data_IF_641044670578
#
_entry.id   IF_641044670578
#
_cell.length_a   1.000
_cell.length_b   1.000
_cell.length_c   1.000
_cell.angle_alpha   90.00
_cell.angle_beta   90.00
_cell.angle_gamma   90.00
#
_symmetry.space_group_name_H-M   'P 1'
#
loop_
_entity.id
_entity.type
_entity.pdbx_description
1 polymer ?
#
# COMPACT_ATOMS: atom_id res chain seq x y z
N UNK A 1 -16.29 -5.76 -17.30
CA UNK A 1 -15.37 -4.89 -16.31
C UNK A 1 -15.48 -3.53 -16.49
N UNK A 2 -15.50 -3.16 -14.89
CA UNK A 2 -15.12 -1.58 -15.16
C UNK A 2 -14.17 -0.88 -15.84
N UNK A 3 -14.65 -0.09 -16.67
CA UNK A 3 -13.40 0.89 -17.25
C UNK A 3 -12.25 1.48 -16.30
N UNK A 4 -11.87 2.26 -17.31
CA UNK A 4 -10.43 2.67 -16.73
C UNK A 4 -11.08 3.75 -16.04
N UNK A 5 -11.23 4.84 -15.18
CA UNK A 5 -11.43 6.71 -15.38
C UNK A 5 -10.18 7.49 -15.01
N UNK A 6 -10.05 8.11 -15.55
CA UNK A 6 -8.84 9.19 -15.65
C UNK A 6 -9.51 10.46 -14.26
N UNK A 7 -8.57 10.41 -13.33
CA UNK A 7 -8.53 10.95 -11.94
C UNK A 7 -7.95 12.24 -11.65
N UNK A 8 -6.55 12.42 -13.06
CA UNK A 8 -5.63 13.16 -13.09
C UNK A 8 -5.49 12.92 -14.62
N UNK A 9 -4.35 14.48 -15.10
CA UNK A 9 -3.90 14.02 -16.89
C UNK A 9 -2.90 12.77 -16.79
N UNK A 10 -3.18 12.43 -17.85
CA UNK A 10 -2.74 10.53 -17.59
C UNK A 10 -2.52 9.90 -16.73
N UNK A 11 -3.30 10.10 -15.98
CA UNK A 11 -3.50 8.77 -14.28
C UNK A 11 -4.70 8.05 -14.54
N UNK A 12 -4.86 7.14 -14.54
CA UNK A 12 -5.95 6.17 -14.58
C UNK A 12 -6.25 5.23 -13.81
N UNK A 13 -7.11 5.06 -13.15
CA UNK A 13 -7.66 4.40 -12.33
C UNK A 13 -9.14 3.07 -12.44
N UNK A 14 -8.47 1.69 -12.23
CA UNK A 14 -9.84 0.74 -12.82
C UNK A 14 -9.88 -0.18 -11.22
N UNK A 15 -11.00 0.19 -10.89
CA UNK A 15 -11.20 -0.59 -9.31
C UNK A 15 -11.76 -1.77 -10.01
N UNK A 16 -11.75 -2.69 -9.62
CA UNK A 16 -11.54 -4.48 -9.92
C UNK A 16 -12.37 -5.30 -8.58
N UNK A 17 -13.76 -5.22 -9.23
CA UNK A 17 -14.93 -6.14 -7.77
C UNK A 17 -14.08 -6.70 -6.73
N UNK A 18 -13.50 -8.04 -7.43
CA UNK A 18 -12.78 -9.15 -6.43
C UNK A 18 -11.85 -8.30 -5.63
N UNK A 19 -11.86 -8.12 -4.37
CA UNK A 19 -11.20 -7.72 -3.73
C UNK A 19 -11.44 -6.34 -3.42
N UNK A 20 -11.95 -5.36 -4.29
CA UNK A 20 -12.37 -4.23 -4.36
C UNK A 20 -11.07 -3.50 -4.70
N UNK A 21 -10.00 -3.93 -5.54
CA UNK A 21 -8.69 -3.48 -5.45
C UNK A 21 -8.49 -2.56 -6.64
N UNK A 22 -7.67 -1.94 -6.52
CA UNK A 22 -7.22 -0.76 -7.50
C UNK A 22 -5.96 -1.19 -7.98
N UNK A 23 -6.00 -0.76 -9.54
CA UNK A 23 -5.00 -0.97 -10.50
C UNK A 23 -5.09 0.40 -10.96
N UNK A 24 -3.70 0.77 -11.09
CA UNK A 24 -3.28 2.13 -11.96
C UNK A 24 -2.32 2.20 -12.96
N UNK A 25 -2.90 2.72 -13.70
CA UNK A 25 -2.01 3.22 -15.20
C UNK A 25 -1.34 5.09 -15.31
N UNK A 26 -0.23 4.81 -15.32
CA UNK A 26 0.40 6.53 -15.28
C UNK A 26 0.88 6.57 -16.77
N UNK A 27 0.47 7.67 -17.55
CA UNK A 27 1.30 7.61 -18.66
C UNK A 27 2.27 9.21 -19.22
N UNK A 28 2.83 8.57 -19.80
CA UNK A 28 4.09 9.66 -20.12
C UNK A 28 4.62 9.38 -21.77
N UNK A 29 5.52 10.35 -22.20
CA UNK A 29 6.05 10.36 -23.46
C UNK A 29 6.49 9.16 -23.88
N UNK A 30 7.39 8.10 -22.99
CA UNK A 30 8.06 7.19 -23.39
C UNK A 30 7.63 5.70 -23.00
N UNK A 31 5.75 5.90 -22.37
CA UNK A 31 4.88 4.91 -22.07
C UNK A 31 4.30 5.08 -21.00
N UNK A 32 4.09 3.72 -20.61
CA UNK A 32 2.79 3.75 -19.51
C UNK A 32 3.64 2.74 -18.11
N UNK A 33 3.38 2.89 -16.98
CA UNK A 33 3.63 2.05 -15.86
C UNK A 33 2.44 1.74 -15.15
N UNK A 34 2.11 0.14 -14.94
CA UNK A 34 1.08 0.40 -14.23
C UNK A 34 1.89 0.06 -12.76
N UNK A 35 0.64 -0.07 -12.11
CA UNK A 35 1.27 0.17 -10.71
C UNK A 35 -0.08 -0.92 -10.28
N UNK A 36 0.36 -2.16 -9.65
CA UNK A 36 0.02 -3.31 -9.37
C UNK A 36 -0.59 -3.97 -10.32
N UNK A 37 -1.17 -5.42 -10.00
CA UNK A 37 -1.24 -6.37 -10.92
C UNK A 37 -2.64 -7.12 -10.70
N UNK A 38 -2.90 -7.19 -9.41
CA UNK A 38 -4.33 -8.16 -9.07
C UNK A 38 -3.97 -9.68 -8.93
N UNK A 39 -5.41 -9.77 -8.33
CA UNK A 39 -4.75 -11.28 -7.67
C UNK A 39 -5.10 -12.87 -8.52
N UNK A 40 -5.12 -12.55 -9.94
CA UNK A 40 -5.01 -13.43 -10.55
C UNK A 40 -4.87 -13.11 -11.84
N UNK A 41 -4.31 -14.04 -12.68
CA UNK A 41 -3.62 -14.16 -14.18
C UNK A 41 -4.88 -14.35 -15.42
N UNK A 42 -5.87 -14.28 -14.49
CA UNK A 42 -7.24 -14.02 -15.30
C UNK A 42 -7.60 -12.38 -15.55
N UNK A 43 -7.31 -12.10 -13.79
CA UNK A 43 -7.93 -10.22 -13.39
C UNK A 43 -6.70 -9.37 -14.47
N UNK A 44 -5.82 -9.94 -14.71
CA UNK A 44 -4.42 -9.05 -15.54
C UNK A 44 -4.34 -8.88 -16.92
N UNK A 45 -5.16 -10.56 -17.30
CA UNK A 45 -5.04 -10.35 -18.96
C UNK A 45 -6.45 -9.55 -18.72
N UNK A 46 -7.55 -9.22 -18.30
CA UNK A 46 -8.45 -8.50 -18.48
C UNK A 46 -8.11 -7.10 -18.34
N UNK A 47 -7.48 -6.49 -17.35
CA UNK A 47 -6.25 -5.53 -17.06
C UNK A 47 -5.54 -5.19 -18.54
N UNK A 48 -4.58 -5.50 -19.23
CA UNK A 48 -4.05 -5.70 -20.18
C UNK A 48 -5.10 -5.52 -21.31
N UNK A 49 -6.14 -5.96 -21.30
CA UNK A 49 -6.79 -6.07 -22.62
C UNK A 49 -7.54 -4.16 -22.60
N UNK A 50 -7.79 -4.21 -21.24
CA UNK A 50 -8.38 -3.12 -21.08
C UNK A 50 -7.46 -1.63 -21.48
N UNK A 51 -6.18 -2.09 -20.73
CA UNK A 51 -4.88 -0.65 -21.10
C UNK A 51 -4.81 -0.60 -22.55
N UNK A 52 -5.24 -1.80 -23.43
CA UNK A 52 -5.32 -1.40 -25.09
C UNK A 52 -6.20 -0.88 -25.35
N UNK A 53 -7.61 -1.01 -24.86
CA UNK A 53 -8.47 0.34 -25.29
C UNK A 53 -8.18 1.79 -24.63
N UNK A 54 -7.68 1.69 -23.85
CA UNK A 54 -6.94 3.41 -23.48
C UNK A 54 -6.43 4.00 -24.88
N UNK A 55 -5.79 3.31 -25.66
CA UNK A 55 -4.81 3.89 -26.63
C UNK A 55 -3.83 4.47 -26.32
N UNK A 56 -3.23 4.78 -25.09
CA UNK A 56 -2.45 5.59 -24.49
C UNK A 56 -1.19 5.32 -24.74
N UNK A 57 -0.75 4.72 -25.23
CA UNK A 57 1.04 4.27 -25.61
C UNK A 57 1.22 2.49 -24.89
N UNK A 58 2.26 2.28 -24.99
CA UNK A 58 2.98 0.71 -24.49
C UNK A 58 3.70 0.58 -23.27
N UNK A 59 3.10 -0.42 -22.37
CA UNK A 59 3.72 -0.17 -20.83
C UNK A 59 4.72 -0.82 -20.96
N UNK A 60 5.90 -0.20 -20.43
CA UNK A 60 7.15 -0.06 -20.07
C UNK A 60 7.52 -0.94 -18.97
N UNK A 61 6.82 -0.65 -17.54
CA UNK A 61 6.90 -1.34 -16.35
C UNK A 61 5.94 -1.29 -15.30
N UNK A 62 6.23 -2.03 -14.70
CA UNK A 62 5.17 -2.65 -13.62
C UNK A 62 5.71 -1.82 -11.96
N UNK A 63 4.58 -1.77 -11.33
CA UNK A 63 5.35 -0.95 -9.53
C UNK A 63 4.56 -1.95 -8.94
N UNK A 64 4.74 -2.60 -7.77
CA UNK A 64 4.01 -2.87 -6.81
C UNK A 64 4.34 -2.27 -5.68
N UNK A 65 3.07 -2.25 -5.26
CA UNK A 65 2.60 -1.24 -3.92
C UNK A 65 3.51 -2.02 -2.47
N UNK A 66 3.27 -3.53 -2.23
CA UNK A 66 3.26 -4.46 -1.87
C UNK A 66 3.47 -6.06 -2.17
N UNK A 67 3.57 -6.54 -1.48
CA UNK A 67 3.81 -8.16 -1.32
C UNK A 67 2.23 -8.61 -1.46
N UNK A 68 1.45 -8.61 -1.13
CA UNK A 68 0.10 -9.17 -0.89
C UNK A 68 -0.21 -9.87 -2.22
N UNK A 69 -0.93 -10.95 -2.54
CA UNK A 69 -1.74 -11.36 -3.44
C UNK A 69 -2.17 -10.83 -4.45
N UNK A 70 -3.18 -10.18 -3.80
CA UNK A 70 -4.34 -9.22 -5.03
C UNK A 70 -3.74 -8.26 -5.28
N UNK A 71 -1.77 -8.02 -5.21
CA UNK A 71 -1.22 -7.07 -5.59
C UNK A 71 -0.53 -7.37 -7.24
N UNK A 72 0.33 -8.58 -6.69
CA UNK A 72 1.31 -9.01 -7.11
C UNK A 72 1.17 -10.25 -8.63
N UNK A 73 0.09 -11.32 -8.14
CA UNK A 73 -0.68 -12.46 -9.00
C UNK A 73 -0.39 -12.16 -10.22
N UNK A 74 -0.73 -10.87 -11.16
CA UNK A 74 -0.80 -10.91 -12.24
C UNK A 74 0.62 -10.32 -12.76
N UNK A 75 1.62 -10.67 -12.22
CA UNK A 75 3.21 -10.03 -12.34
C UNK A 75 3.48 -11.10 -13.81
N UNK A 76 3.25 -12.17 -13.38
CA UNK A 76 3.88 -13.07 -14.58
C UNK A 76 3.15 -12.72 -15.65
N UNK A 77 1.81 -12.13 -15.78
CA UNK A 77 0.80 -12.02 -16.75
C UNK A 77 1.28 -10.87 -17.81
N UNK A 78 1.54 -9.84 -17.12
CA UNK A 78 2.54 -8.62 -17.39
C UNK A 78 3.34 -8.99 -18.02
N UNK A 79 4.62 -8.90 -17.61
CA UNK A 79 5.57 -9.75 -18.32
C UNK A 79 5.74 -10.47 -19.47
N UNK A 80 4.99 -11.60 -18.93
CA UNK A 80 4.39 -12.18 -20.77
C UNK A 80 4.11 -11.56 -21.64
N UNK A 81 3.52 -10.59 -21.42
CA UNK A 81 2.39 -10.11 -22.43
C UNK A 81 3.47 -8.78 -23.44
N UNK A 82 4.53 -8.11 -22.30
CA UNK A 82 4.95 -7.16 -22.77
C UNK A 82 6.47 -7.33 -23.14
N UNK A 83 7.21 -8.79 -23.15
CA UNK A 83 8.46 -9.07 -23.75
C UNK A 83 8.90 -8.84 -22.19
N UNK A 84 8.73 -8.98 -20.60
CA UNK A 84 9.79 -9.00 -20.03
C UNK A 84 10.41 -7.46 -19.44
N UNK A 85 8.93 -6.78 -19.39
CA UNK A 85 9.07 -5.64 -18.76
C UNK A 85 9.60 -5.72 -17.17
N UNK A 86 10.62 -4.63 -16.83
CA UNK A 86 10.80 -4.94 -15.16
C UNK A 86 9.79 -4.84 -14.32
N UNK A 87 10.05 -5.58 -13.16
CA UNK A 87 8.39 -5.09 -12.15
C UNK A 87 9.73 -4.34 -11.09
N UNK A 88 9.32 -3.45 -10.50
CA UNK A 88 9.97 -2.66 -9.44
C UNK A 88 9.57 -2.76 -8.38
N UNK A 89 9.67 -3.40 -6.97
CA UNK A 89 8.98 -3.40 -6.00
C UNK A 89 10.39 -2.77 -4.38
N UNK A 90 9.98 -2.60 -3.22
CA UNK A 90 11.35 -2.09 -2.43
C UNK A 90 11.73 -3.71 -2.52
N UNK A 91 13.28 -4.12 -1.26
CA UNK A 91 13.49 -4.86 -1.45
C UNK A 91 12.89 -5.72 -0.36
N UNK A 92 12.43 -5.56 0.51
CA UNK A 92 11.79 -5.96 1.55
C UNK A 92 10.37 -6.75 0.63
N UNK A 93 9.47 -5.97 -0.31
CA UNK A 93 8.46 -6.42 -0.79
C UNK A 93 8.69 -7.88 -1.61
N UNK A 94 9.65 -7.62 -2.36
CA UNK A 94 10.05 -8.73 -3.38
C UNK A 94 10.52 -9.79 -2.62
N UNK A 95 11.56 -10.17 -1.16
CA UNK A 95 11.73 -11.12 -0.54
C UNK A 95 10.99 -11.89 -0.18
N UNK A 96 9.09 -11.31 0.06
CA UNK A 96 8.24 -11.60 0.62
C UNK A 96 6.94 -12.38 -0.42
N UNK A 97 7.52 -12.06 -1.45
CA UNK A 97 6.43 -11.96 -2.66
C UNK A 97 6.09 -13.67 -2.62
N UNK A 98 4.65 -13.78 -2.63
CA UNK A 98 4.29 -15.11 -2.78
C UNK A 98 5.33 -15.78 -3.86
N UNK A 99 5.58 -17.19 -3.88
CA UNK A 99 6.21 -17.73 -4.74
C UNK A 99 5.75 -18.09 -6.24
N UNK A 100 4.00 -18.55 -6.34
CA UNK A 100 3.44 -17.88 -7.36
C UNK A 100 3.69 -17.17 -8.04
N UNK A 101 4.04 -15.38 -7.82
CA UNK A 101 4.38 -14.50 -8.51
C UNK A 101 5.80 -14.52 -8.94
N UNK A 102 6.35 -13.99 -10.23
CA UNK A 102 7.51 -13.82 -10.25
C UNK A 102 8.00 -12.57 -9.50
N UNK A 103 9.17 -12.41 -8.62
CA UNK A 103 9.16 -11.42 -7.65
C UNK A 103 10.04 -10.30 -8.44
N UNK A 104 9.32 -9.39 -7.91
CA UNK A 104 10.44 -7.78 -8.74
C UNK A 104 12.10 -8.18 -9.11
N UNK A 105 12.13 -7.81 -10.08
CA UNK A 105 14.30 -7.91 -10.57
C UNK A 105 14.61 -6.22 -10.17
N UNK A 106 13.90 -5.58 -10.28
CA UNK A 106 14.37 -3.84 -9.93
C UNK A 106 14.08 -3.53 -8.73
N UNK A 107 14.71 -3.78 -7.77
CA UNK A 107 14.68 -3.65 -6.45
C UNK A 107 15.41 -2.65 -5.56
N UNK A 108 14.77 -1.59 -4.76
CA UNK A 108 15.49 -0.62 -4.22
C UNK A 108 14.97 -0.86 -2.13
N UNK A 109 16.10 -0.17 -1.85
CA UNK A 109 15.93 0.69 -0.23
C UNK A 109 14.91 1.34 0.18
N UNK A 110 14.96 2.61 -0.73
CA UNK A 110 14.32 3.28 0.15
C UNK A 110 13.55 4.45 -0.58
N UNK A 111 13.79 4.79 -2.14
CA UNK A 111 13.82 4.97 -3.07
C UNK A 111 14.05 4.89 -4.49
N UNK A 112 13.23 5.13 -5.86
CA UNK A 112 13.86 4.74 -6.65
C UNK A 112 12.49 5.70 -7.91
N UNK A 113 13.00 6.05 -9.04
CA UNK A 113 12.54 6.99 -10.06
C UNK A 113 12.11 6.18 -11.16
N UNK A 114 10.83 6.17 -11.87
CA UNK A 114 10.60 6.17 -13.13
C UNK A 114 10.60 7.46 -13.91
N UNK A 115 11.53 7.61 -14.86
CA UNK A 115 11.37 8.46 -16.34
C UNK A 115 10.32 8.07 -17.29
N UNK A 116 9.70 9.00 -17.13
CA UNK A 116 8.27 8.92 -18.45
C UNK A 116 8.75 9.93 -19.48
N UNK A 117 9.90 10.58 -19.41
CA UNK A 117 10.24 11.65 -20.79
C UNK A 117 9.85 12.91 -20.08
N UNK A 118 8.47 13.33 -20.24
CA UNK A 118 7.71 14.75 -19.63
C UNK A 118 7.17 14.28 -18.31
N UNK A 119 7.41 13.17 -17.72
CA UNK A 119 6.50 13.18 -16.34
C UNK A 119 7.77 12.13 -15.29
N UNK A 120 7.42 12.06 -14.30
CA UNK A 120 8.48 10.98 -13.63
C UNK A 120 7.72 10.54 -12.35
N UNK A 121 7.84 9.41 -11.98
CA UNK A 121 7.10 8.59 -11.14
C UNK A 121 8.65 8.50 -10.17
N UNK A 122 7.85 8.93 -8.65
CA UNK A 122 8.73 9.23 -7.43
C UNK A 122 8.37 7.59 -6.71
N UNK A 123 9.02 6.62 -6.53
CA UNK A 123 8.66 5.49 -5.89
C UNK A 123 9.30 5.95 -4.40
N UNK A 124 8.72 5.80 -3.35
CA UNK A 124 9.15 5.99 -2.05
C UNK A 124 8.94 4.61 -1.06
N UNK A 125 9.44 4.05 -0.34
CA UNK A 125 9.51 3.84 1.22
C UNK A 125 9.32 4.48 1.72
N UNK A 126 8.49 4.88 2.84
CA UNK A 126 8.77 5.66 3.98
C UNK A 126 8.76 5.03 5.67
N UNK A 127 7.76 3.79 5.13
CA UNK A 127 8.14 2.49 6.68
C UNK A 127 7.06 1.79 6.57
N UNK A 128 7.32 1.06 7.56
CA UNK A 128 6.20 -0.18 7.94
C UNK A 128 4.95 0.39 8.15
N UNK A 129 3.81 -0.14 7.46
CA UNK A 129 2.66 -0.23 7.99
C UNK A 129 1.57 -1.36 8.08
N UNK A 130 0.93 -1.20 6.39
CA UNK A 130 0.17 -2.61 6.20
C UNK A 130 1.01 -3.54 5.86
N UNK A 131 2.53 -3.49 5.54
CA UNK A 131 3.34 -4.54 5.50
C UNK A 131 4.69 -4.50 5.68
N UNK A 132 6.28 -4.67 5.58
CA UNK A 132 7.20 -4.08 5.81
C UNK A 132 8.24 -3.73 4.75
N UNK A 133 7.26 -4.01 3.46
CA UNK A 133 7.54 -3.44 2.47
C UNK A 133 7.24 -2.49 1.41
N UNK A 134 5.75 -2.01 2.30
CA UNK A 134 4.94 -0.95 1.56
C UNK A 134 5.87 0.43 1.12
N UNK A 135 5.01 0.69 -0.34
CA UNK A 135 5.68 1.95 -1.04
C UNK A 135 4.73 2.58 -1.52
N UNK A 136 4.63 4.14 -1.50
CA UNK A 136 3.75 4.87 -2.50
C UNK A 136 4.59 5.63 -3.89
N UNK A 137 3.57 6.04 -4.44
CA UNK A 137 3.55 6.11 -5.96
C UNK A 137 3.43 7.67 -6.02
N UNK A 138 4.17 8.64 -6.03
CA UNK A 138 4.34 9.79 -6.46
C UNK A 138 4.18 10.27 -8.06
N UNK A 139 3.38 11.02 -8.09
CA UNK A 139 2.93 11.86 -9.63
C UNK A 139 3.00 13.11 -9.40
N UNK A 140 4.12 14.07 -9.38
CA UNK A 140 4.60 14.85 -9.27
C UNK A 140 3.31 16.24 -9.26
N UNK A 141 3.80 16.41 -11.15
CA UNK A 141 3.52 17.37 -11.93
C UNK A 141 1.91 17.02 -12.03
N UNK A 142 1.19 15.99 -11.70
CA UNK A 142 -0.36 15.01 -11.73
C UNK A 142 -0.98 15.68 -10.53
N UNK A 143 -0.07 16.02 -9.50
CA UNK A 143 -0.69 16.39 -7.66
C UNK A 143 -1.47 15.09 -6.86
N UNK A 144 -0.46 14.20 -7.70
CA UNK A 144 -1.48 12.51 -7.43
C UNK A 144 -0.05 11.44 -6.37
N UNK A 145 -0.93 11.12 -5.39
CA UNK A 145 -0.53 10.07 -4.42
C UNK A 145 -0.93 8.29 -4.72
N UNK A 146 -0.29 7.83 -5.20
CA UNK A 146 -1.15 5.86 -5.16
C UNK A 146 -0.23 5.37 -3.89
N UNK A 147 -1.30 5.48 -2.92
CA UNK A 147 -0.77 5.03 -1.44
C UNK A 147 -0.85 3.48 -1.32
N UNK A 148 -1.34 2.38 -2.30
CA UNK A 148 -1.36 1.06 -2.06
C UNK A 148 -2.12 0.69 -0.43
N UNK A 149 -1.99 -0.26 0.21
CA UNK A 149 -2.64 -0.27 1.21
C UNK A 149 -1.99 0.39 2.87
N UNK A 150 -1.55 1.26 2.40
CA UNK A 150 -1.11 2.32 3.31
C UNK A 150 -2.50 3.40 3.76
N UNK A 151 -2.85 2.59 2.66
CA UNK A 151 -4.59 3.58 2.70
C UNK A 151 -5.60 2.64 1.80
N UNK A 152 -7.10 2.88 3.07
CA UNK A 152 -7.95 1.73 2.78
C UNK A 152 -9.60 2.54 2.64
N UNK A 153 -10.06 2.57 1.46
CA UNK A 153 -11.26 3.41 1.78
C UNK A 153 -12.51 2.36 1.90
N UNK A 154 -12.42 1.01 1.18
CA UNK A 154 -13.65 0.19 1.00
C UNK A 154 -13.83 -0.67 2.65
N UNK A 155 -13.29 -0.05 3.25
CA UNK A 155 -13.52 -1.29 4.89
C UNK A 155 -12.13 -0.30 5.79
N UNK A 156 -12.04 -0.89 7.25
CA UNK A 156 -11.13 -0.45 7.91
C UNK A 156 -9.79 -0.73 7.97
N UNK A 157 -8.47 -0.19 7.69
CA UNK A 157 -7.54 -0.70 6.84
C UNK A 157 -7.20 -2.15 7.85
N UNK A 158 -6.47 -2.72 6.81
CA UNK A 158 -6.11 -4.62 7.01
C UNK A 158 -5.01 -4.54 7.80
N UNK A 159 -5.21 -4.65 9.75
CA UNK A 159 -4.02 -4.98 10.26
C UNK A 159 -3.39 -6.14 10.00
N UNK A 160 -3.62 -6.34 8.74
CA UNK A 160 -2.84 -8.14 9.18
C UNK A 160 -2.11 -8.81 10.02
N UNK A 161 -1.96 -10.35 9.76
CA UNK A 161 -0.37 -10.65 10.52
C UNK A 161 1.04 -9.68 10.62
N UNK A 162 1.44 -9.39 9.47
CA UNK A 162 2.38 -8.88 8.96
C UNK A 162 2.66 -7.33 8.81
N UNK A 163 1.30 -6.89 9.13
CA UNK A 163 1.13 -5.56 9.79
C UNK A 163 2.00 -4.96 10.82
N UNK A 164 2.36 -3.55 10.73
CA UNK A 164 3.01 -2.70 11.97
C UNK A 164 1.79 -1.57 12.56
N UNK A 165 1.43 -2.23 13.05
CA UNK A 165 -0.01 -0.87 13.70
C UNK A 165 0.72 -0.18 14.63
N UNK A 166 2.26 -0.08 15.26
CA UNK A 166 2.34 0.88 15.96
C UNK A 166 3.73 1.71 14.87
N UNK A 167 3.84 1.18 13.66
CA UNK A 167 4.87 2.20 12.95
C UNK A 167 4.15 2.75 12.03
N UNK A 168 2.88 2.40 11.43
CA UNK A 168 1.71 2.84 10.43
C UNK A 168 1.57 4.48 10.49
N UNK A 169 0.95 4.96 11.72
CA UNK A 169 0.75 6.41 11.65
C UNK A 169 1.86 6.98 11.78
N UNK A 170 2.90 6.76 11.65
CA UNK A 170 4.37 7.86 11.69
C UNK A 170 4.56 7.84 9.95
N UNK A 171 4.39 6.19 8.91
CA UNK A 171 4.25 6.11 7.80
C UNK A 171 3.39 6.97 6.91
N UNK A 172 2.43 7.00 7.20
CA UNK A 172 1.46 8.12 7.16
C UNK A 172 1.75 9.57 7.05
N UNK A 173 2.21 10.18 8.45
CA UNK A 173 2.62 11.20 8.57
C UNK A 173 3.49 11.52 7.51
N UNK A 174 4.31 10.93 7.19
CA UNK A 174 5.44 11.00 6.17
C UNK A 174 4.76 11.26 4.89
N UNK A 175 3.32 9.96 4.22
CA UNK A 175 2.93 10.04 3.44
C UNK A 175 2.10 11.89 3.20
N UNK A 176 1.56 11.88 3.94
CA UNK A 176 0.86 13.56 4.02
C UNK A 176 2.22 14.38 4.07
N UNK A 177 3.07 14.47 4.45
CA UNK A 177 4.17 15.43 3.80
C UNK A 177 4.33 15.46 2.69
N UNK A 178 4.27 14.50 1.45
CA UNK A 178 4.32 14.28 0.20
C UNK A 178 3.36 15.06 -0.62
N UNK A 179 1.71 15.09 0.13
CA UNK A 179 0.69 15.48 -0.80
C UNK A 179 0.33 17.57 -0.15
N UNK A 180 -0.29 17.47 -1.35
CA UNK A 180 -1.01 18.89 -1.05
C UNK A 180 -2.51 19.13 -0.91
N UNK A 181 -3.23 20.30 -0.37
CA UNK A 181 -4.45 20.15 0.05
C UNK A 181 -5.71 19.65 -1.36
N UNK A 182 -4.92 19.48 -2.15
CA UNK A 182 -5.72 19.07 -3.82
C UNK A 182 -5.12 17.65 -4.25
N UNK A 183 -4.30 17.30 -3.31
CA UNK A 183 -3.66 15.94 -4.13
C UNK A 183 -4.49 14.94 -3.75
N UNK A 184 -4.95 14.35 -5.47
CA UNK A 184 -5.62 13.24 -5.18
C UNK A 184 -5.23 11.75 -4.72
N UNK A 185 -5.37 11.18 -3.79
CA UNK A 185 -5.04 9.53 -3.20
C UNK A 185 -5.34 8.73 -3.57
N UNK A 186 -5.00 7.80 -4.37
CA UNK A 186 -5.64 6.76 -4.97
C UNK A 186 -5.53 5.24 -3.97
N UNK A 187 -5.95 4.62 -2.92
CA UNK A 187 -6.19 3.79 -1.61
C UNK A 187 -5.48 2.23 -3.06
N UNK A 188 -5.23 1.34 -2.05
CA UNK A 188 -5.10 0.25 -2.67
C UNK A 188 -6.32 -0.75 -2.90
N UNK A 189 -7.57 -0.31 -1.91
CA UNK A 189 -8.71 -0.62 -2.30
C UNK A 189 -9.90 0.49 -1.72
N UNK A 190 -11.19 0.43 -2.64
CA UNK A 190 -12.42 1.57 -2.66
C UNK A 190 -12.01 2.54 -3.75
N UNK A 191 -12.65 3.50 -3.06
CA UNK A 191 -12.82 4.69 -3.91
C UNK A 191 -11.60 5.43 -3.88
N UNK A 192 -11.39 6.09 -5.10
CA UNK A 192 -10.14 7.63 -4.92
C UNK A 192 -10.94 8.57 -3.74
N UNK A 193 -9.87 8.94 -2.71
CA UNK A 193 -9.62 10.02 -2.10
C UNK A 193 -9.10 11.11 -1.86
N UNK A 194 -9.21 12.22 -0.95
CA UNK A 194 -8.63 13.33 -0.32
C UNK A 194 -7.21 12.90 0.78
N UNK A 195 -6.82 14.11 0.51
CA UNK A 195 -5.67 14.19 1.96
C UNK A 195 -6.38 14.52 3.07
N UNK A 196 -7.99 14.85 3.19
CA UNK A 196 -8.10 15.10 3.82
C UNK A 196 -8.48 13.29 5.07
N UNK A 197 -9.04 12.38 3.90
CA UNK A 197 -9.83 11.01 4.51
C UNK A 197 -8.04 10.36 5.11
N UNK A 198 -7.20 10.87 4.11
CA UNK A 198 -5.52 10.19 4.79
C UNK A 198 -5.18 11.22 6.29
N UNK A 199 -5.44 11.89 6.48
CA UNK A 199 -5.87 12.64 7.96
C UNK A 199 -6.33 11.87 9.04
N UNK A 200 -7.86 11.77 8.51
CA UNK A 200 -8.87 11.03 9.71
C UNK A 200 -8.15 9.64 10.03
N UNK A 201 -7.88 9.08 8.54
CA UNK A 201 -7.49 7.31 8.97
C UNK A 201 -6.36 7.37 9.55
N UNK A 202 -4.91 8.46 9.88
CA UNK A 202 -3.50 8.14 10.09
C UNK A 202 -4.20 8.56 11.88
N UNK A 203 -5.28 9.53 12.13
CA UNK A 203 -5.56 9.77 13.92
C UNK A 203 -6.17 8.96 14.22
N UNK A 204 -7.07 7.72 13.33
CA UNK A 204 -7.59 6.54 14.17
C UNK A 204 -6.29 5.17 14.31
N UNK A 205 -6.06 5.13 12.80
CA UNK A 205 -4.45 4.32 13.24
C UNK A 205 -3.50 4.94 14.31
N UNK A 206 -3.45 5.93 14.59
CA UNK A 206 -2.57 6.82 15.71
C UNK A 206 -3.17 6.21 17.02
N UNK A 207 -4.73 6.07 17.05
CA UNK A 207 -5.82 5.87 18.61
C UNK A 207 -4.87 4.36 18.54
N UNK A 208 -5.24 3.59 17.72
CA UNK A 208 -4.70 2.24 17.66
C UNK A 208 -3.12 2.11 18.34
N UNK A 209 -2.75 3.07 17.91
CA UNK A 209 -0.87 2.54 18.40
C UNK A 209 -0.65 3.10 19.62
N UNK A 210 -1.38 4.51 19.95
CA UNK A 210 -1.15 4.88 21.45
C UNK A 210 -2.55 3.88 22.75
N UNK A 211 -3.45 3.52 22.06
CA UNK A 211 -3.99 2.20 23.30
C UNK A 211 -3.14 0.95 23.53
N UNK A 212 -2.79 0.69 21.92
CA UNK A 212 -2.14 -0.67 22.16
C UNK A 212 -0.53 -0.56 23.55
N UNK A 213 0.15 0.75 23.12
CA UNK A 213 1.36 1.57 23.60
C UNK A 213 0.83 1.73 25.77
N UNK A 214 -0.42 1.88 25.74
CA UNK A 214 -1.08 2.26 26.97
C UNK A 214 -0.99 1.23 27.43
N UNK A 215 -1.93 0.04 26.91
CA UNK A 215 -2.22 -1.42 27.44
C UNK A 215 -1.16 -2.01 27.95
N UNK A 216 -0.07 -2.32 26.73
CA UNK A 216 0.85 -3.09 27.71
C UNK A 216 2.07 -2.52 28.77
N UNK A 217 1.69 -0.99 28.48
CA UNK A 217 2.72 -0.03 29.30
C UNK A 217 2.67 -0.23 30.94
N UNK A 218 0.71 -0.01 31.12
CA UNK A 218 0.10 -0.74 32.06
C UNK A 218 0.42 -2.08 32.77
N UNK A 219 0.57 -2.82 31.29
CA UNK A 219 0.84 -4.83 32.22
C UNK A 219 -0.49 -5.14 31.92
N UNK A 220 -1.79 -4.57 31.47
CA UNK A 220 -2.60 -5.17 30.80
C UNK A 220 -2.49 -6.46 29.64
N UNK A 221 -2.46 -7.97 30.20
CA UNK A 221 -2.80 -8.85 29.44
C UNK A 221 -2.77 -8.65 27.76
N UNK A 222 -2.22 -9.58 27.26
CA UNK A 222 -2.79 -9.35 25.83
C UNK A 222 -3.86 -9.39 25.17
N UNK A 223 -4.25 -10.66 25.95
CA UNK A 223 -6.05 -11.40 25.65
C UNK A 223 -6.69 -10.35 26.22
N UNK A 224 -6.42 -9.52 27.43
CA UNK A 224 -7.62 -8.27 27.41
C UNK A 224 -7.65 -7.16 27.02
N UNK A 225 -6.87 -7.19 26.41
CA UNK A 225 -6.44 -5.45 25.80
C UNK A 225 -7.71 -5.35 25.11
N UNK A 226 -8.57 -6.27 24.69
CA UNK A 226 -9.47 -5.59 23.06
C UNK A 226 -10.76 -4.94 24.47
N UNK A 227 -10.90 -5.36 25.61
CA UNK A 227 -12.32 -5.24 26.21
C UNK A 227 -11.44 -4.41 27.50
N UNK A 228 -10.00 -3.66 27.40
CA UNK A 228 -10.02 -3.24 28.10
C UNK A 228 -10.01 -1.45 27.51
N UNK A 229 -10.50 -1.18 26.66
CA UNK A 229 -10.13 -0.22 25.98
C UNK A 229 -11.63 0.53 24.56
N UNK A 230 -11.55 1.70 24.73
CA UNK A 230 -12.92 2.11 23.33
C UNK A 230 -11.36 1.95 22.20
N UNK A 231 -12.07 1.59 21.14
CA UNK A 231 -11.31 1.39 19.77
C UNK A 231 -12.06 2.30 18.94
N UNK A 232 -11.16 2.42 17.21
CA UNK A 232 -11.60 3.68 16.88
C UNK A 232 -12.43 2.77 15.57
N UNK A 233 -12.07 0.58 15.54
CA UNK A 233 -12.34 0.20 14.55
C UNK A 233 -12.78 -1.26 15.07
N UNK A 234 -14.18 -1.74 14.57
CA UNK A 234 -14.54 -2.56 15.21
C UNK A 234 -13.19 -3.93 15.59
N UNK A 235 -13.78 -4.93 16.53
CA UNK A 235 -12.77 -5.73 17.11
C UNK A 235 -12.27 -6.81 16.34
N UNK A 236 -12.98 -7.26 15.29
CA UNK A 236 -12.60 -8.19 14.02
C UNK A 236 -11.21 -7.68 13.25
N UNK A 237 -11.60 -6.20 12.95
CA UNK A 237 -9.71 -5.77 12.41
C UNK A 237 -9.42 -5.25 13.35
N UNK A 238 -9.25 -5.81 14.39
CA UNK A 238 -8.24 -5.18 15.54
C UNK A 238 -7.49 -6.65 16.13
N UNK A 239 -8.03 -8.05 15.27
CA UNK A 239 -7.51 -9.17 16.08
C UNK A 239 -5.77 -9.78 16.13
N UNK A 240 -5.63 -8.67 14.68
CA UNK A 240 -3.85 -8.81 14.72
C UNK A 240 -3.32 -7.67 15.09
N UNK A 241 -4.01 -6.56 15.01
CA UNK A 241 -3.44 -5.65 15.13
C UNK A 241 -2.81 -5.15 16.99
N UNK A 242 -3.52 -6.05 17.90
CA UNK A 242 -3.23 -6.08 19.41
C UNK A 242 -2.19 -6.99 19.44
N UNK A 243 -2.36 -8.35 19.26
CA UNK A 243 -0.74 -8.97 19.57
C UNK A 243 0.14 -8.64 18.58
N UNK A 244 0.27 -8.04 17.29
CA UNK A 244 1.25 -7.18 16.57
C UNK A 244 2.15 -6.19 17.60
N UNK A 245 1.08 -5.44 17.98
CA UNK A 245 1.42 -3.88 18.19
C UNK A 245 2.18 -4.54 19.98
N UNK A 246 1.39 -5.65 20.47
CA UNK A 246 2.07 -5.66 22.21
C UNK A 246 3.45 -6.45 21.51
N UNK A 247 3.76 -7.14 20.27
CA UNK A 247 5.28 -7.51 20.43
C UNK A 247 5.99 -6.82 19.62
N UNK A 248 5.38 -5.65 19.40
CA UNK A 248 6.50 -4.02 18.43
C UNK A 248 6.93 -3.17 20.05
N UNK A 249 5.99 -3.26 21.12
CA UNK A 249 6.71 -2.62 22.57
C UNK A 249 7.25 -3.50 23.20
N UNK A 250 8.75 -2.64 22.95
CA UNK A 250 9.92 -3.06 23.73
C UNK A 250 9.85 -3.93 25.37
N UNK A 251 10.13 -4.80 25.62
CA UNK A 251 10.21 -5.25 26.94
C UNK A 251 11.35 -4.73 27.71
N UNK A 252 10.72 -3.55 28.83
CA UNK A 252 11.29 -3.27 29.40
C UNK A 252 11.94 -4.35 30.70
N UNK A 253 13.25 -4.74 30.86
CA UNK A 253 13.60 -5.69 31.57
C UNK A 253 12.84 -5.50 33.23
N UNK A 254 12.38 -5.93 33.80
CA UNK A 254 11.85 -5.85 34.84
C UNK A 254 13.49 -5.63 35.83
N UNK A 255 13.87 -4.65 36.21
CA UNK A 255 14.63 -4.60 37.48
C UNK A 255 14.34 -5.33 38.68
N UNK A 256 14.19 -6.39 39.32
CA UNK A 256 14.29 -7.03 40.13
C UNK A 256 15.02 -5.88 41.49
N UNK A 257 13.93 -5.85 42.65
CA UNK A 257 14.84 -5.22 43.66
C UNK A 257 16.03 -5.49 43.99
N UNK A 258 17.35 -5.20 44.22
CA UNK A 258 18.32 -5.23 44.70
C UNK A 258 18.08 -5.15 46.05
N UNK A 259 17.85 -7.15 46.82
CA UNK A 259 18.02 -7.36 47.84
C UNK A 259 19.22 -7.13 48.92
#
# INVERSE_FOLDING_TARGET
MPAFTEVADRVWVRRVPSYDVNLVVVGGERGLVVVDTLASAAEARAAIAAIGDLGAGRVVAVVNTHDHFDHVLGNGTFRDHYDGIPVHATEEAAARTDPAAPPAETTFASAAVIDLGDRQLELVHLGRGHTAGDLVVRVPDADVLLAGDLVEESAPPALGRDSYPLDWPATLDLALGMTTSRTVVVPGHGKVVDRRFVEDQCDELRTVAETIRDLATRGVPEADALASAEWPYPADALHHAIPRGYAQVPRTPRQLPLV
#
